data_IF_724611284415
#
_entry.id   IF_724611284415
#
_cell.length_a   1.000
_cell.length_b   1.000
_cell.length_c   1.000
_cell.angle_alpha   90.00
_cell.angle_beta   90.00
_cell.angle_gamma   90.00
#
_symmetry.space_group_name_H-M   'P 1'
#
loop_
_entity.id
_entity.type
_entity.pdbx_description
1 polymer ?
#
# COMPACT_ATOMS: atom_id res chain seq x y z
N UNK A 1 -13.35 -31.22 -13.64
CA UNK A 1 -13.12 -30.51 -14.77
C UNK A 1 -12.05 -29.29 -14.35
N UNK A 2 -11.10 -29.07 -15.09
CA UNK A 2 -10.56 -27.80 -14.66
C UNK A 2 -11.54 -26.23 -14.95
N UNK A 3 -11.28 -25.89 -13.91
CA UNK A 3 -12.28 -24.61 -13.93
C UNK A 3 -11.72 -23.41 -14.52
N UNK A 4 -12.47 -22.50 -15.12
CA UNK A 4 -11.75 -21.19 -15.73
C UNK A 4 -11.28 -20.25 -14.50
N UNK A 5 -10.23 -19.67 -13.96
CA UNK A 5 -10.10 -18.96 -13.17
C UNK A 5 -11.02 -17.46 -13.82
N UNK A 6 -11.30 -16.39 -12.46
CA UNK A 6 -12.61 -15.46 -12.38
C UNK A 6 -11.46 -14.67 -12.70
N UNK A 7 -10.44 -14.43 -12.71
CA UNK A 7 -9.65 -13.43 -13.36
C UNK A 7 -9.17 -13.30 -14.70
N UNK A 8 -8.84 -14.90 -15.22
CA UNK A 8 -9.28 -15.04 -16.93
C UNK A 8 -10.89 -14.48 -17.57
N UNK A 9 -12.06 -15.23 -16.83
CA UNK A 9 -13.22 -15.21 -17.02
C UNK A 9 -13.37 -13.55 -17.52
N UNK A 10 -13.31 -13.07 -16.19
CA UNK A 10 -13.40 -11.65 -16.03
C UNK A 10 -12.41 -10.71 -17.35
N UNK A 11 -11.09 -10.90 -17.72
CA UNK A 11 -10.69 -10.75 -18.84
C UNK A 11 -11.16 -10.67 -20.65
N UNK A 12 -11.75 -12.14 -20.46
CA UNK A 12 -12.47 -12.56 -21.44
C UNK A 12 -13.62 -11.64 -21.50
N UNK A 13 -14.53 -11.60 -20.72
CA UNK A 13 -15.79 -10.16 -21.02
C UNK A 13 -14.91 -9.16 -21.12
N UNK A 14 -13.92 -8.43 -20.89
CA UNK A 14 -13.77 -6.80 -20.95
C UNK A 14 -12.64 -6.78 -22.06
N UNK A 15 -12.17 -7.85 -22.55
CA UNK A 15 -11.05 -8.44 -23.92
C UNK A 15 -9.85 -7.60 -23.68
N UNK A 16 -9.65 -7.75 -22.49
CA UNK A 16 -8.37 -7.21 -21.68
C UNK A 16 -7.28 -8.22 -21.72
N UNK A 17 -5.74 -8.33 -21.95
CA UNK A 17 -4.92 -9.40 -22.03
C UNK A 17 -4.58 -9.29 -20.47
N UNK A 18 -4.53 -9.87 -19.81
CA UNK A 18 -3.70 -10.12 -18.03
C UNK A 18 -2.57 -10.79 -18.07
N UNK A 19 -1.31 -11.16 -19.36
CA UNK A 19 -0.59 -11.61 -18.74
C UNK A 19 0.47 -10.66 -17.99
N UNK A 20 0.26 -9.51 -18.36
CA UNK A 20 1.14 -8.30 -17.74
C UNK A 20 0.30 -7.49 -16.04
N UNK A 21 -0.55 -8.87 -15.73
CA UNK A 21 -1.32 -7.73 -14.62
C UNK A 21 -0.55 -8.64 -13.21
N UNK A 22 -0.98 -7.70 -12.47
CA UNK A 22 -0.52 -8.31 -10.85
C UNK A 22 -1.79 -8.77 -10.27
N UNK A 23 -1.52 -10.07 -9.84
CA UNK A 23 -2.80 -10.70 -8.92
C UNK A 23 -2.16 -10.66 -7.53
N UNK A 24 -4.12 -9.74 -6.88
CA UNK A 24 -3.41 -9.56 -5.25
C UNK A 24 -4.91 -9.73 -5.21
N UNK A 25 -4.61 -10.15 -2.93
CA UNK A 25 -6.11 -10.26 -2.63
C UNK A 25 -5.92 -9.71 -1.30
N UNK A 26 -6.80 -9.05 -0.97
CA UNK A 26 -7.20 -8.47 -0.13
C UNK A 26 -7.48 -8.70 1.63
N UNK A 27 -8.10 -10.20 0.95
CA UNK A 27 -8.60 -11.10 2.22
C UNK A 27 -7.00 -11.83 2.98
N UNK A 28 -7.05 -11.58 4.04
CA UNK A 28 -6.08 -12.07 5.05
C UNK A 28 -4.74 -11.82 4.96
N UNK A 29 -4.63 -10.64 4.16
CA UNK A 29 -3.20 -10.18 4.23
C UNK A 29 -3.19 -8.81 4.49
N UNK A 30 -2.07 -8.20 5.10
CA UNK A 30 -1.96 -7.09 4.61
C UNK A 30 -1.45 -6.73 3.13
N UNK A 31 -1.58 -6.11 2.24
CA UNK A 31 -1.73 -5.81 0.82
C UNK A 31 -1.75 -4.52 0.68
N UNK A 32 -0.34 -3.59 0.60
CA UNK A 32 -1.04 -2.25 0.18
C UNK A 32 -1.30 -2.35 -1.30
N UNK A 33 -2.58 -2.42 -1.48
CA UNK A 33 -3.31 -2.36 -2.60
C UNK A 33 -2.70 -0.80 -3.53
N UNK A 34 -2.71 0.62 -2.91
CA UNK A 34 -2.36 1.76 -3.32
C UNK A 34 -1.23 1.81 -4.22
N UNK A 35 -0.04 1.13 -3.15
CA UNK A 35 0.99 1.20 -4.08
C UNK A 35 0.96 -0.22 -4.71
N UNK A 36 0.61 -1.04 -5.07
CA UNK A 36 0.24 -1.87 -6.29
C UNK A 36 -0.22 -1.20 -7.77
N UNK A 37 -1.45 -0.42 -7.27
CA UNK A 37 -1.84 0.17 -8.59
C UNK A 37 -1.07 1.60 -9.08
N UNK A 38 -0.51 1.98 -8.16
CA UNK A 38 0.34 3.36 -8.27
C UNK A 38 1.70 2.93 -9.32
N UNK A 39 1.86 1.48 -8.82
CA UNK A 39 2.81 1.32 -10.35
C UNK A 39 2.65 -0.13 -10.95
N UNK A 40 1.59 -0.45 -11.07
CA UNK A 40 1.11 -1.34 -12.12
C UNK A 40 0.13 -0.67 -13.16
N UNK A 41 0.17 -0.77 -14.57
CA UNK A 41 -0.73 -0.54 -15.52
C UNK A 41 -2.15 -1.64 -15.22
N UNK A 42 -2.16 -2.95 -14.20
CA UNK A 42 -3.35 -3.62 -14.34
C UNK A 42 -2.76 -4.44 -12.94
N UNK A 43 -3.61 -4.49 -12.30
CA UNK A 43 -4.08 -4.91 -11.48
C UNK A 43 -5.54 -5.60 -10.67
N UNK A 44 -5.73 -7.83 -10.64
CA UNK A 44 -6.52 -7.41 -10.23
C UNK A 44 -7.02 -7.93 -8.67
N UNK A 45 -7.62 -7.74 -8.37
CA UNK A 45 -8.11 -8.31 -7.12
C UNK A 45 -9.49 -9.11 -6.93
N UNK A 46 -9.73 -9.62 -5.87
CA UNK A 46 -10.87 -10.41 -5.20
C UNK A 46 -11.84 -9.24 -3.80
N UNK A 47 -12.25 -9.46 -3.88
CA UNK A 47 -13.30 -7.76 -2.86
C UNK A 47 -14.71 -9.10 -2.32
N UNK A 48 -14.58 -8.77 -1.00
CA UNK A 48 -16.19 -9.47 -0.71
C UNK A 48 -17.62 -8.88 -0.98
N UNK A 49 -17.41 -7.31 -0.84
CA UNK A 49 -18.62 -6.49 -1.31
C UNK A 49 -18.49 -4.97 -1.17
N UNK A 50 -19.49 -4.31 -1.16
CA UNK A 50 -19.57 -2.95 -1.50
C UNK A 50 -18.47 -2.28 -0.58
N UNK A 51 -18.19 -2.74 0.89
CA UNK A 51 -17.50 -2.04 1.67
C UNK A 51 -15.85 -2.09 1.45
N UNK A 52 -15.89 -3.20 0.62
CA UNK A 52 -14.31 -2.96 0.23
C UNK A 52 -14.32 -1.98 -1.16
N UNK A 53 -15.09 -2.12 -2.10
CA UNK A 53 -14.92 -0.82 -3.38
C UNK A 53 -14.62 0.52 -2.40
N UNK A 54 -15.69 0.58 -1.18
CA UNK A 54 -15.49 2.30 -0.86
C UNK A 54 -14.06 2.58 -0.11
N UNK A 55 -13.78 1.30 0.61
CA UNK A 55 -12.70 1.42 1.33
C UNK A 55 -11.42 1.37 0.05
N UNK A 56 -11.38 0.56 -1.01
CA UNK A 56 -10.59 1.38 -2.16
C UNK A 56 -10.50 2.59 -2.95
N UNK A 57 -11.76 3.36 -3.08
CA UNK A 57 -12.34 4.48 -3.55
C UNK A 57 -11.48 5.94 -2.17
N UNK A 58 -11.89 5.11 -1.65
CA UNK A 58 -11.24 6.50 -0.89
C UNK A 58 -9.52 6.28 -0.62
N UNK A 59 -8.99 5.31 -0.44
CA UNK A 59 -7.71 5.05 -0.27
C UNK A 59 -6.57 5.65 -1.47
N UNK A 60 -7.66 5.29 -2.62
CA UNK A 60 -6.97 6.32 -3.81
C UNK A 60 -7.31 7.23 -4.21
N UNK A 61 -7.90 8.22 -3.53
CA UNK A 61 -8.29 9.37 -3.32
C UNK A 61 -7.43 9.90 -2.55
N UNK A 62 -7.29 9.16 -1.17
CA UNK A 62 -6.49 9.69 -0.49
C UNK A 62 -4.75 10.17 -1.05
N UNK A 63 -4.22 8.95 -1.35
CA UNK A 63 -3.49 9.12 -2.34
C UNK A 63 -3.05 9.44 -3.64
N UNK A 64 -4.17 10.35 -4.20
CA UNK A 64 -3.83 11.15 -4.95
C UNK A 64 -3.96 10.38 -6.43
N UNK A 65 -4.61 9.29 -6.31
CA UNK A 65 -4.60 8.22 -7.79
C UNK A 65 -5.77 8.57 -8.34
N UNK A 66 -6.24 9.07 -9.37
CA UNK A 66 -7.24 9.49 -10.07
C UNK A 66 -7.91 9.16 -11.01
N UNK A 67 -7.02 8.56 -12.20
CA UNK A 67 -6.85 8.40 -13.50
C UNK A 67 -7.26 6.80 -13.25
N UNK A 68 -8.13 6.01 -12.63
CA UNK A 68 -8.09 4.79 -12.57
C UNK A 68 -9.32 3.86 -13.24
N UNK A 69 -9.77 3.03 -13.77
CA UNK A 69 -10.82 2.40 -14.80
C UNK A 69 -10.77 1.10 -13.74
N UNK A 70 -12.13 0.74 -13.30
CA UNK A 70 -12.60 -0.17 -12.33
C UNK A 70 -13.27 -1.12 -13.27
N UNK A 71 -12.81 -2.21 -13.73
CA UNK A 71 -13.69 -3.26 -14.67
C UNK A 71 -14.00 -4.55 -13.24
N UNK A 72 -15.28 -4.96 -12.89
CA UNK A 72 -15.76 -5.84 -11.80
C UNK A 72 -16.85 -6.91 -12.33
N UNK A 73 -16.63 -7.67 -11.80
CA UNK A 73 -17.30 -9.35 -12.17
C UNK A 73 -18.10 -9.77 -11.18
N UNK A 74 -19.38 -9.58 -11.08
CA UNK A 74 -20.20 -10.36 -9.41
C UNK A 74 -20.50 -11.73 -10.18
N UNK A 75 -20.37 -12.73 -9.46
CA UNK A 75 -20.14 -14.43 -9.28
C UNK A 75 -20.50 -14.67 -11.27
N UNK A 76 -18.83 -14.09 -11.23
CA UNK A 76 -18.54 -14.76 -12.64
C UNK A 76 -19.14 -16.20 -13.00
N UNK A 77 -19.33 -16.52 -14.20
CA UNK A 77 -20.17 -17.90 -15.15
C UNK A 77 -21.54 -18.41 -14.12
N UNK A 78 -21.79 -17.79 -13.46
CA UNK A 78 -23.05 -18.34 -12.87
C UNK A 78 -24.02 -17.21 -13.71
N UNK A 79 -25.66 -17.98 -13.35
CA UNK A 79 -26.87 -17.08 -13.93
C UNK A 79 -27.09 -15.77 -13.64
N UNK A 80 -26.85 -15.13 -12.67
CA UNK A 80 -26.95 -14.28 -11.94
C UNK A 80 -25.71 -13.05 -11.84
N UNK A 81 -25.11 -13.94 -13.17
CA UNK A 81 -23.75 -13.03 -13.46
C UNK A 81 -24.12 -11.20 -13.57
N UNK A 82 -22.98 -10.43 -13.37
CA UNK A 82 -23.65 -8.92 -13.56
C UNK A 82 -21.82 -8.34 -13.82
N UNK A 83 -21.60 -7.64 -14.79
CA UNK A 83 -20.43 -6.59 -14.98
C UNK A 83 -20.49 -5.52 -15.04
N UNK A 84 -19.90 -4.87 -14.64
CA UNK A 84 -19.66 -3.30 -14.33
C UNK A 84 -18.32 -2.60 -14.77
N UNK A 85 -18.27 -1.61 -15.12
CA UNK A 85 -16.89 -0.46 -15.38
C UNK A 85 -17.25 0.62 -15.51
N UNK A 86 -16.31 1.14 -14.43
CA UNK A 86 -16.48 2.81 -14.00
C UNK A 86 -15.27 3.17 -13.63
N UNK A 87 -14.92 4.30 -14.22
CA UNK A 87 -14.15 5.51 -13.56
C UNK A 87 -14.35 5.87 -12.38
N UNK A 88 -13.15 6.20 -11.65
CA UNK A 88 -12.93 6.50 -9.67
C UNK A 88 -13.92 7.49 -9.78
N UNK A 89 -13.89 8.63 -10.84
CA UNK A 89 -15.07 9.36 -10.17
C UNK A 89 -16.37 9.08 -10.25
N UNK A 90 -16.46 8.15 -11.21
CA UNK A 90 -18.45 7.71 -11.22
C UNK A 90 -18.87 7.15 -10.19
N UNK A 91 -17.74 6.54 -9.27
CA UNK A 91 -17.36 5.29 -8.35
C UNK A 91 -19.56 5.80 -7.03
N UNK A 92 -19.36 6.97 -7.26
CA UNK A 92 -20.25 7.60 -5.92
C UNK A 92 -22.13 7.02 -6.63
N UNK A 93 -21.70 6.87 -7.89
CA UNK A 93 -23.30 6.88 -8.92
C UNK A 93 -23.42 5.63 -8.98
N UNK A 94 -22.10 4.95 -9.08
CA UNK A 94 -22.73 3.18 -9.37
C UNK A 94 -22.33 2.30 -8.49
N UNK A 95 -22.13 2.59 -7.30
CA UNK A 95 -22.48 2.16 -5.90
C UNK A 95 -23.98 1.90 -5.43
N UNK A 96 -24.75 2.78 -5.84
CA UNK A 96 -26.06 2.09 -5.52
C UNK A 96 -26.18 0.65 -6.42
N UNK A 97 -25.63 0.35 -7.62
CA UNK A 97 -26.22 -0.69 -8.62
C UNK A 97 -25.44 -1.89 -7.88
N UNK A 98 -24.38 -1.89 -7.35
CA UNK A 98 -23.38 -3.08 -7.14
C UNK A 98 -24.24 -4.09 -5.61
N UNK A 99 -24.63 -5.43 -5.86
CA UNK A 99 -25.26 -6.43 -5.41
C UNK A 99 -24.40 -6.75 -4.17
N UNK A 100 -24.43 -7.08 -3.26
CA UNK A 100 -23.35 -7.99 -1.79
C UNK A 100 -23.21 -9.05 -2.60
N UNK A 101 -21.94 -9.36 -2.11
CA UNK A 101 -21.17 -10.69 -2.26
C UNK A 101 -19.87 -10.42 -3.17
N UNK A 102 -18.92 -11.31 -3.54
CA UNK A 102 -18.10 -11.20 -3.57
C UNK A 102 -17.60 -10.94 -5.40
N UNK A 103 -16.59 -10.02 -5.16
CA UNK A 103 -16.09 -9.83 -7.11
C UNK A 103 -15.17 -10.50 -7.46
N UNK A 104 -14.89 -10.24 -8.77
CA UNK A 104 -13.54 -10.17 -9.19
C UNK A 104 -13.15 -9.23 -9.53
N UNK A 105 -12.27 -7.75 -9.35
CA UNK A 105 -11.99 -6.45 -10.10
C UNK A 105 -10.68 -6.71 -10.51
N UNK A 106 -10.66 -5.51 -11.88
CA UNK A 106 -9.69 -5.60 -12.88
C UNK A 106 -9.23 -3.97 -12.65
N UNK A 107 -8.20 -3.32 -12.22
CA UNK A 107 -7.83 -2.19 -11.81
C UNK A 107 -6.76 -1.58 -12.88
N UNK A 108 -7.18 -0.62 -13.62
CA UNK A 108 -6.31 -0.28 -14.89
C UNK A 108 -6.08 1.25 -14.65
N UNK A 109 -4.74 1.23 -14.57
CA UNK A 109 -3.91 2.97 -13.92
C UNK A 109 -3.50 3.16 -14.99
N UNK A 110 -4.35 4.55 -15.22
CA UNK A 110 -3.32 5.31 -16.82
C UNK A 110 -2.51 5.85 -16.24
N UNK A 111 -2.12 6.82 -15.32
CA UNK A 111 -1.33 7.17 -14.65
C UNK A 111 0.14 6.43 -14.06
N UNK A 112 0.43 5.20 -14.41
CA UNK A 112 1.24 4.23 -13.67
C UNK A 112 2.64 4.75 -13.77
N UNK A 113 3.18 4.88 -11.89
CA UNK A 113 4.35 5.74 -11.94
C UNK A 113 5.59 4.77 -12.16
N UNK A 114 6.79 5.60 -13.49
CA UNK A 114 7.84 5.10 -13.60
C UNK A 114 8.30 4.31 -11.61
N UNK A 115 8.59 2.92 -11.89
CA UNK A 115 9.13 2.47 -10.58
C UNK A 115 10.78 2.69 -10.48
N UNK A 116 10.89 3.35 -9.32
CA UNK A 116 12.57 3.86 -9.16
C UNK A 116 12.95 2.53 -8.08
N UNK A 117 13.38 1.57 -8.40
CA UNK A 117 14.01 0.63 -7.43
C UNK A 117 15.11 0.88 -6.52
N UNK A 118 15.92 1.60 -6.38
CA UNK A 118 16.89 2.03 -5.52
C UNK A 118 16.02 2.92 -4.77
N UNK A 119 16.79 3.19 -3.25
CA UNK A 119 16.56 3.93 -2.02
C UNK A 119 16.84 5.54 -2.77
N UNK A 120 16.65 6.80 -1.77
CA UNK A 120 17.26 7.67 -2.15
C UNK A 120 15.90 8.65 -3.09
N UNK A 121 14.82 8.86 -2.00
CA UNK A 121 13.81 9.87 -2.47
C UNK A 121 14.30 11.48 -1.69
N UNK A 122 14.33 12.83 -3.15
CA UNK A 122 14.55 13.71 -2.30
C UNK A 122 13.89 14.12 -1.05
N UNK A 123 14.60 14.50 -0.28
CA UNK A 123 14.33 15.34 1.31
C UNK A 123 13.16 16.02 0.99
N UNK A 124 12.99 16.94 -0.44
CA UNK A 124 11.78 17.58 -0.39
C UNK A 124 10.42 17.28 -0.52
N UNK A 125 10.40 15.75 -0.78
CA UNK A 125 9.28 14.36 -1.13
C UNK A 125 8.93 14.88 0.48
N UNK A 126 8.87 14.57 1.69
CA UNK A 126 9.00 14.50 2.95
C UNK A 126 8.13 15.25 2.91
N UNK A 127 6.80 15.62 3.74
CA UNK A 127 6.30 16.90 5.04
C UNK A 127 7.19 16.89 5.91
N UNK A 128 7.79 18.24 6.59
CA UNK A 128 9.08 17.73 7.64
C UNK A 128 8.44 19.51 8.24
N UNK A 129 8.82 19.29 9.67
CA UNK A 129 8.37 20.97 10.17
C UNK A 129 9.76 21.18 11.00
N UNK A 130 9.97 20.76 12.17
CA UNK A 130 11.24 21.28 13.09
C UNK A 130 11.93 19.91 13.63
N UNK A 131 11.20 18.48 13.02
CA UNK A 131 11.69 17.31 13.57
C UNK A 131 12.77 17.24 12.44
N UNK A 132 13.65 16.13 12.89
CA UNK A 132 14.71 15.90 12.38
C UNK A 132 14.77 14.82 11.42
N UNK A 133 15.15 14.98 10.30
CA UNK A 133 15.19 14.12 9.38
C UNK A 133 16.28 13.88 8.71
N UNK A 134 16.34 12.15 8.63
CA UNK A 134 17.77 11.29 8.33
C UNK A 134 17.56 11.80 6.80
N UNK A 135 19.31 12.92 6.59
CA UNK A 135 19.19 13.08 4.81
C UNK A 135 19.74 11.69 4.16
N UNK A 136 19.38 12.20 2.67
CA UNK A 136 19.03 11.51 1.83
C UNK A 136 20.30 10.04 1.48
N UNK A 137 21.46 10.83 1.39
CA UNK A 137 22.98 9.82 1.33
C UNK A 137 23.19 9.17 2.73
N UNK A 138 22.53 9.52 3.72
CA UNK A 138 22.34 9.00 5.38
C UNK A 138 21.70 7.67 5.07
N UNK A 139 20.93 8.34 4.39
CA UNK A 139 19.47 7.46 4.77
C UNK A 139 19.70 5.94 3.53
N UNK A 140 20.32 6.42 1.99
CA UNK A 140 20.71 5.63 1.67
C UNK A 140 21.21 4.64 1.62
N UNK A 141 22.72 4.64 2.34
CA UNK A 141 23.60 4.44 3.01
C UNK A 141 22.94 3.22 3.87
N UNK A 142 22.18 3.79 5.03
CA UNK A 142 21.82 2.96 6.11
C UNK A 142 20.60 1.90 5.55
N UNK A 143 19.89 1.87 4.28
CA UNK A 143 18.94 1.34 3.98
C UNK A 143 20.04 -0.07 3.10
N UNK A 144 20.75 0.76 2.45
CA UNK A 144 21.59 0.10 1.76
C UNK A 144 22.25 -1.54 2.67
N UNK A 145 23.18 -0.91 4.12
CA UNK A 145 23.37 -1.86 4.99
C UNK A 145 22.28 -2.73 5.83
N UNK A 146 21.21 -2.26 5.75
CA UNK A 146 19.88 -3.18 6.08
C UNK A 146 20.08 -4.30 5.43
N UNK A 147 20.71 -4.55 3.80
CA UNK A 147 19.89 -5.66 3.34
C UNK A 147 18.70 -6.31 3.50
N UNK A 148 17.56 -5.33 2.93
CA UNK A 148 16.26 -6.11 3.25
C UNK A 148 15.69 -7.11 2.74
N UNK A 149 15.34 -7.96 3.03
CA UNK A 149 14.70 -9.20 2.00
C UNK A 149 13.36 -8.59 1.33
N UNK A 150 12.56 -8.83 0.45
CA UNK A 150 11.15 -8.58 0.13
C UNK A 150 10.12 -8.67 0.92
N UNK A 151 10.08 -9.75 1.89
CA UNK A 151 8.80 -9.60 3.51
C UNK A 151 10.08 -9.35 4.69
N UNK A 152 10.58 -8.42 4.57
CA UNK A 152 11.26 -8.26 5.66
C UNK A 152 10.10 -7.40 6.66
N UNK A 153 10.39 -7.86 7.89
CA UNK A 153 9.49 -7.09 9.39
C UNK A 153 10.69 -5.89 10.14
N UNK A 154 10.42 -4.59 9.42
CA UNK A 154 10.83 -3.11 9.75
C UNK A 154 10.75 -2.59 11.28
N UNK A 155 11.98 -2.77 12.21
CA UNK A 155 11.71 -1.61 13.13
C UNK A 155 12.03 -0.23 12.45
N UNK A 156 11.76 1.17 12.78
CA UNK A 156 12.19 2.16 13.15
C UNK A 156 12.13 2.79 14.14
N UNK A 157 12.87 2.66 15.18
CA UNK A 157 13.36 3.26 16.48
C UNK A 157 13.60 4.84 15.96
N UNK A 158 12.53 5.88 16.71
CA UNK A 158 12.81 7.11 16.53
C UNK A 158 12.67 7.61 14.87
N UNK A 159 11.88 7.27 14.59
CA UNK A 159 11.10 8.07 13.36
C UNK A 159 11.34 9.04 12.46
N UNK A 160 10.95 9.87 13.39
CA UNK A 160 11.02 11.34 13.15
C UNK A 160 9.72 11.73 12.74
N UNK A 161 10.54 12.12 10.60
CA UNK A 161 9.77 11.91 9.82
C UNK A 161 8.99 10.74 9.10
N UNK A 162 9.46 9.39 9.52
CA UNK A 162 9.15 8.64 8.73
C UNK A 162 9.85 8.41 7.65
N UNK A 163 11.14 9.47 7.14
CA UNK A 163 11.54 9.01 5.38
C UNK A 163 12.92 7.83 5.65
N UNK A 164 12.81 7.16 6.81
CA UNK A 164 13.45 5.94 6.51
C UNK A 164 12.13 4.48 6.51
N UNK A 165 11.86 4.72 7.17
CA UNK A 165 10.27 3.89 6.98
C UNK A 165 9.48 4.06 5.85
N UNK A 166 9.35 4.92 4.86
CA UNK A 166 9.08 5.27 3.61
C UNK A 166 9.19 4.81 2.81
N UNK A 167 10.94 4.98 3.13
CA UNK A 167 12.44 4.18 1.87
C UNK A 167 12.55 2.39 2.15
N UNK A 168 11.93 1.81 3.03
CA UNK A 168 12.46 0.83 3.61
C UNK A 168 10.83 0.01 2.70
N UNK A 169 9.78 0.93 3.41
CA UNK A 169 8.44 0.21 2.88
C UNK A 169 7.98 0.34 1.46
N UNK A 170 9.06 1.04 0.71
CA UNK A 170 8.65 1.32 -0.81
C UNK A 170 9.18 0.10 -1.77
N UNK A 171 9.92 -0.58 -1.38
CA UNK A 171 11.18 -1.20 -1.69
C UNK A 171 10.33 -2.71 -1.89
N UNK A 172 9.37 -3.00 -1.19
CA UNK A 172 8.35 -4.49 -1.74
C UNK A 172 7.26 -3.99 -0.94
N UNK A 173 5.94 -4.57 -1.43
CA UNK A 173 4.48 -4.46 -0.93
C UNK A 173 4.62 -5.32 -0.03
N UNK A 174 5.55 -6.49 0.14
CA UNK A 174 5.51 -7.69 1.34
C UNK A 174 6.34 -7.13 2.86
N UNK A 175 7.01 -6.08 2.28
CA UNK A 175 7.51 -5.18 3.71
C UNK A 175 6.27 -4.50 4.57
N UNK A 176 6.85 -5.10 5.98
CA UNK A 176 6.24 -4.57 6.83
C UNK A 176 7.03 -3.43 8.26
N UNK A 177 6.44 -2.14 8.10
CA UNK A 177 8.09 -1.13 8.66
C UNK A 177 6.83 -0.81 10.00
N UNK A 178 6.93 -1.11 11.38
CA UNK A 178 6.76 -0.64 12.49
C UNK A 178 7.59 0.40 13.16
N UNK A 179 6.92 2.00 13.03
CA UNK A 179 8.01 3.17 13.02
C UNK A 179 7.34 3.83 14.51
N UNK A 180 8.46 3.59 15.60
CA UNK A 180 8.09 3.71 16.66
C UNK A 180 8.93 4.99 17.15
N UNK A 181 8.02 6.06 17.44
CA UNK A 181 8.58 7.94 17.80
C UNK A 181 7.52 8.24 19.11
N UNK A 182 8.49 8.66 20.00
CA UNK A 182 7.60 9.26 21.19
C UNK A 182 6.99 10.14 21.55
N UNK A 183 7.60 11.37 20.53
CA UNK A 183 6.66 12.89 20.01
C UNK A 183 5.72 12.59 19.19
N UNK A 184 4.99 12.88 19.89
CA UNK A 184 3.65 13.16 19.28
C UNK A 184 3.84 13.70 17.88
N UNK A 185 4.07 15.09 17.68
CA UNK A 185 4.28 15.59 16.70
C UNK A 185 5.27 14.62 15.21
N UNK A 186 6.34 14.45 15.40
CA UNK A 186 6.71 13.52 14.71
C UNK A 186 5.81 11.72 14.51
N UNK A 187 5.77 11.12 15.21
CA UNK A 187 4.47 10.62 14.86
C UNK A 187 3.66 10.72 13.85
N UNK A 188 2.88 11.68 13.98
CA UNK A 188 2.26 12.42 12.93
C UNK A 188 2.64 12.91 11.64
N UNK A 189 3.57 13.35 11.80
CA UNK A 189 4.50 13.22 10.20
C UNK A 189 4.56 12.40 10.08
N UNK A 190 5.27 11.48 10.07
CA UNK A 190 5.35 9.36 9.81
C UNK A 190 3.80 9.02 9.38
N UNK A 191 2.89 9.03 9.77
CA UNK A 191 1.68 9.24 9.20
C UNK A 191 1.31 9.88 8.46
N UNK A 192 0.99 10.85 7.91
CA UNK A 192 1.40 12.16 7.23
C UNK A 192 1.86 11.57 5.46
N UNK A 193 2.84 11.31 5.98
CA UNK A 193 4.28 10.53 4.81
C UNK A 193 3.60 9.32 4.57
N UNK A 194 3.57 8.73 5.24
CA UNK A 194 2.83 6.97 5.07
C UNK A 194 1.66 7.22 4.35
N UNK A 195 0.74 8.03 4.78
CA UNK A 195 -0.63 8.29 3.82
C UNK A 195 -0.25 8.60 2.06
N UNK A 196 0.44 9.86 2.33
CA UNK A 196 0.79 10.73 1.23
C UNK A 196 1.16 9.82 0.05
N UNK A 197 2.20 8.89 0.89
CA UNK A 197 3.23 8.55 -0.18
C UNK A 197 2.40 7.20 -0.65
N UNK A 198 1.02 6.48 -0.08
CA UNK A 198 0.07 5.57 -0.42
C UNK A 198 1.27 4.08 0.16
N UNK A 199 1.91 3.93 1.37
CA UNK A 199 2.27 3.36 2.28
C UNK A 199 2.05 3.13 3.68
N UNK A 200 0.39 4.13 4.07
CA UNK A 200 -0.06 3.43 5.44
C UNK A 200 -0.61 2.15 5.75
N UNK A 201 -0.61 1.54 4.55
CA UNK A 201 -1.11 -0.19 5.37
C UNK A 201 0.24 -1.35 5.25
N UNK A 202 1.31 -0.58 5.01
CA UNK A 202 3.04 -1.06 4.99
C UNK A 202 3.37 -0.45 6.57
N UNK A 203 3.00 0.65 6.94
CA UNK A 203 3.68 1.42 7.62
C UNK A 203 2.81 1.52 8.96
N UNK A 204 2.87 0.67 10.22
CA UNK A 204 2.08 1.03 11.51
C UNK A 204 3.22 2.00 12.05
N UNK A 205 2.61 3.18 12.95
CA UNK A 205 2.98 4.10 13.78
C UNK A 205 3.09 3.77 15.09
N UNK A 206 3.53 3.81 16.17
CA UNK A 206 3.67 3.26 16.95
C UNK A 206 4.38 4.73 17.81
N UNK A 207 2.90 5.39 18.48
CA UNK A 207 3.19 6.18 19.83
C UNK A 207 3.76 6.06 20.95
N UNK A 208 4.85 5.93 21.29
CA UNK A 208 5.63 5.33 22.48
C UNK A 208 7.28 5.65 22.67
N UNK A 209 7.27 5.49 23.39
CA UNK A 209 8.96 5.49 24.16
C UNK A 209 9.37 3.97 23.92
N UNK A 210 10.66 4.16 22.90
CA UNK A 210 11.48 2.35 22.86
C UNK A 210 11.59 2.07 24.72
N UNK A 211 11.55 0.92 24.75
CA UNK A 211 10.98 -0.14 24.44
C UNK A 211 9.63 -0.30 24.28
N UNK A 212 9.15 0.31 25.38
CA UNK A 212 7.83 0.20 25.54
C UNK A 212 6.27 0.07 24.44
N UNK A 213 6.87 0.03 23.43
CA UNK A 213 6.12 -0.30 21.73
C UNK A 213 6.54 -1.87 21.47
N UNK A 214 7.27 -2.49 22.06
CA UNK A 214 7.92 -3.47 21.39
C UNK A 214 6.70 -5.03 21.57
N UNK A 215 6.08 -4.26 22.68
CA UNK A 215 5.77 -6.03 23.22
C UNK A 215 4.67 -6.93 22.38
N UNK A 216 3.81 -6.16 21.71
CA UNK A 216 2.33 -6.39 21.14
C UNK A 216 2.64 -6.49 19.29
N UNK A 217 4.52 -6.43 18.77
CA UNK A 217 4.87 -6.64 18.04
C UNK A 217 4.98 -7.52 17.47
N UNK A 218 5.18 -7.93 16.19
CA UNK A 218 5.79 -9.42 15.33
C UNK A 218 8.00 -9.13 15.52
N UNK A 219 8.16 -10.18 15.89
CA UNK A 219 9.51 -10.20 15.75
C UNK A 219 10.28 -9.36 14.69
N UNK A 220 11.42 -8.22 14.76
CA UNK A 220 11.67 -7.66 13.82
C UNK A 220 12.91 -8.77 12.83
N UNK A 221 13.18 -8.67 11.88
CA UNK A 221 13.93 -9.15 10.55
C UNK A 221 15.11 -7.99 10.75
N UNK A 222 14.90 -6.77 10.99
CA UNK A 222 15.92 -5.65 11.04
C UNK A 222 15.52 -4.53 11.43
N UNK A 223 16.29 -4.40 12.34
CA UNK A 223 15.83 -2.61 13.43
C UNK A 223 17.24 -2.19 12.95
N UNK A 224 16.28 -0.54 12.60
CA UNK A 224 17.20 0.81 12.04
C UNK A 224 16.89 1.32 13.68
N UNK A 225 18.01 1.90 14.24
CA UNK A 225 17.66 3.06 15.28
C UNK A 225 18.47 4.40 14.82
N UNK A 226 17.59 5.32 14.50
CA UNK A 226 17.50 6.43 13.97
C UNK A 226 17.70 7.82 15.64
N UNK A 227 17.27 7.20 16.70
CA UNK A 227 17.52 8.19 17.39
C UNK A 227 16.75 7.51 18.83
N UNK A 228 17.52 6.72 19.94
CA UNK A 228 17.20 6.67 21.16
C UNK A 228 17.06 7.39 22.26
N UNK A 229 17.78 8.43 22.26
CA UNK A 229 18.26 9.27 23.54
C UNK A 229 18.84 8.50 24.63
N UNK A 230 19.63 7.51 24.56
CA UNK A 230 20.42 6.41 25.26
C UNK A 230 19.39 5.51 26.04
N UNK A 231 18.08 5.33 25.30
CA UNK A 231 16.96 4.42 25.96
C UNK A 231 17.17 2.63 25.25
N UNK A 232 17.86 2.47 24.83
CA UNK A 232 18.36 1.06 24.12
C UNK A 232 19.90 0.86 24.43
#
# INVERSE_FOLDING_TARGET
>A
LPGISSVSALAAHFGVSWNDAVLASIHGRRTNVVNLVRKNTKVFLLLSGKNDFEMLVNKFREAGINNVKISAGYRLSYPDEKLFMFYLDEFETKLFDLPEGVYTCLIENEDCEEQILTPGMDDEIFSRTKVPMTKNEVRVLSISRLELTKKAVVYDVGSGTGSVSVECARLSPDIAVFAIEQKEEAANLTKENAVRLGLSDQIMVINKKAPEGFEELPTPTHVFIGGSSGAL
#
